data_IF_308842605992
#
_entry.id   IF_308842605992
#
_cell.length_a   1.000
_cell.length_b   1.000
_cell.length_c   1.000
_cell.angle_alpha   90.00
_cell.angle_beta   90.00
_cell.angle_gamma   90.00
#
_symmetry.space_group_name_H-M   'P 1'
#
loop_
_entity.id
_entity.type
_entity.pdbx_description
1 polymer ?
#
# COMPACT_ATOMS: atom_id res chain seq x y z
N UNK A 1 1.39 -1.11 25.84
CA UNK A 1 -0.17 -1.35 25.67
C UNK A 1 0.03 -2.32 27.22
N UNK A 2 -1.31 -1.93 27.98
CA UNK A 2 -2.28 -2.76 28.95
C UNK A 2 -3.28 -3.69 28.29
N UNK A 3 -3.41 -4.96 28.39
CA UNK A 3 -3.94 -6.15 27.83
C UNK A 3 -5.69 -5.76 28.60
N UNK A 4 -5.63 -5.60 29.77
CA UNK A 4 -6.85 -5.33 30.17
C UNK A 4 -7.64 -4.11 29.78
N UNK A 5 -6.86 -2.96 29.31
CA UNK A 5 -7.44 -1.66 28.74
C UNK A 5 -7.79 -1.54 27.29
N UNK A 6 -7.15 -2.40 26.56
CA UNK A 6 -6.84 -3.13 24.98
C UNK A 6 -8.03 -4.12 24.81
N UNK A 7 -8.20 -5.46 25.38
CA UNK A 7 -8.57 -6.53 24.77
C UNK A 7 -10.41 -6.19 24.79
N UNK A 8 -10.76 -6.02 23.57
CA UNK A 8 -11.90 -6.08 23.31
C UNK A 8 -12.28 -4.37 22.66
N UNK A 9 -11.51 -3.93 22.39
CA UNK A 9 -11.33 -2.49 22.25
C UNK A 9 -11.23 -1.90 21.21
N UNK A 10 -11.88 -1.02 21.10
CA UNK A 10 -10.77 -0.09 19.42
C UNK A 10 -9.83 0.73 20.00
N UNK A 11 -8.25 0.77 19.58
CA UNK A 11 -7.15 1.33 19.79
C UNK A 11 -6.84 2.16 19.00
N UNK A 12 -6.69 3.85 19.33
CA UNK A 12 -5.89 4.63 18.72
C UNK A 12 -4.27 4.09 18.79
N UNK A 13 -3.33 4.66 17.76
CA UNK A 13 -1.96 4.15 17.47
C UNK A 13 -1.26 5.30 17.42
N UNK A 14 -0.48 6.08 17.54
CA UNK A 14 0.02 7.19 17.35
C UNK A 14 1.32 6.37 16.59
N UNK A 15 2.15 7.11 15.36
CA UNK A 15 2.88 6.89 14.67
C UNK A 15 4.65 7.16 15.48
N UNK A 16 4.85 5.57 16.12
CA UNK A 16 5.71 5.62 16.99
C UNK A 16 6.61 4.71 16.02
N UNK A 17 7.24 4.73 15.35
CA UNK A 17 8.55 3.80 14.43
C UNK A 17 7.76 2.87 13.21
N UNK A 18 9.01 3.04 12.32
CA UNK A 18 8.44 2.70 11.08
C UNK A 18 8.41 1.03 11.42
N UNK A 19 7.23 0.50 10.90
CA UNK A 19 6.72 -0.86 11.33
C UNK A 19 5.17 -1.43 11.81
N UNK A 20 4.78 -0.68 12.23
CA UNK A 20 3.06 -0.54 12.70
C UNK A 20 2.53 -1.49 11.49
N UNK A 21 2.56 -2.97 11.89
CA UNK A 21 1.87 -3.53 11.09
C UNK A 21 0.58 -3.98 11.67
N UNK A 22 0.03 -3.80 12.58
CA UNK A 22 -1.13 -3.70 13.92
C UNK A 22 -0.77 -5.28 14.58
N UNK A 23 0.30 -6.25 14.42
CA UNK A 23 1.03 -6.79 15.46
C UNK A 23 0.50 -6.79 17.06
N UNK A 24 1.15 -4.98 17.90
CA UNK A 24 0.72 -4.71 18.99
C UNK A 24 -0.60 -4.67 19.67
N UNK A 25 -1.17 -4.21 18.84
CA UNK A 25 -2.95 -4.48 18.80
C UNK A 25 -3.57 -5.99 18.99
N UNK A 26 -3.14 -6.72 18.04
CA UNK A 26 -3.50 -7.87 17.95
C UNK A 26 -2.96 -8.56 19.07
N UNK A 27 -1.82 -8.56 19.56
CA UNK A 27 -1.91 -9.58 20.54
C UNK A 27 -1.94 -9.02 21.98
N UNK A 28 -2.67 -8.07 22.11
CA UNK A 28 -3.15 -7.14 23.08
C UNK A 28 -4.71 -7.40 23.05
N UNK A 29 -4.93 -8.64 22.34
CA UNK A 29 -6.47 -8.63 22.00
C UNK A 29 -7.53 -7.21 21.85
N UNK A 30 -6.78 -6.33 21.02
CA UNK A 30 -7.60 -5.02 20.36
C UNK A 30 -8.74 -5.58 19.26
N UNK A 31 -9.81 -4.82 19.18
CA UNK A 31 -10.79 -5.50 18.53
C UNK A 31 -10.65 -4.87 17.12
N UNK A 32 -9.96 -3.55 16.84
CA UNK A 32 -9.51 -3.01 16.01
C UNK A 32 -8.66 -1.72 16.23
N UNK A 33 -8.31 -1.14 15.53
CA UNK A 33 -6.92 -0.10 15.82
C UNK A 33 -7.23 0.78 14.31
N UNK A 34 -7.25 2.36 15.39
CA UNK A 34 -6.71 3.40 14.53
C UNK A 34 -5.58 3.40 14.04
N UNK A 35 -4.93 3.78 12.93
CA UNK A 35 -3.38 3.74 12.90
C UNK A 35 -3.21 5.24 12.30
N UNK A 36 -2.85 6.19 12.67
CA UNK A 36 -2.06 7.53 12.39
C UNK A 36 -0.74 6.89 11.98
N UNK A 37 -0.90 7.14 10.05
CA UNK A 37 0.13 6.83 9.44
C UNK A 37 1.23 8.35 9.27
N UNK A 38 2.31 8.00 8.82
CA UNK A 38 3.40 9.01 8.50
C UNK A 38 3.21 9.11 6.81
N UNK A 39 3.76 10.84 6.63
CA UNK A 39 3.41 11.54 5.80
C UNK A 39 3.60 10.45 4.47
N UNK A 40 2.98 9.92 3.17
CA UNK A 40 3.55 8.76 2.31
C UNK A 40 2.76 7.77 2.25
N UNK A 41 2.37 7.38 3.65
CA UNK A 41 1.46 5.85 3.46
C UNK A 41 0.29 5.81 3.26
N UNK A 42 -0.44 7.13 3.14
CA UNK A 42 -2.25 7.70 3.04
C UNK A 42 -2.55 6.79 1.12
N UNK A 43 -1.76 7.25 0.45
CA UNK A 43 -1.95 6.36 -0.74
C UNK A 43 -1.42 5.51 -1.33
N UNK A 44 -1.34 4.19 -0.15
CA UNK A 44 -1.03 2.93 -0.66
C UNK A 44 -1.72 2.02 0.66
N UNK A 45 -2.68 1.51 0.54
CA UNK A 45 -3.37 0.76 1.66
C UNK A 45 -2.62 -0.41 2.03
N UNK A 46 -2.52 -0.96 3.18
CA UNK A 46 -1.84 -1.75 3.52
C UNK A 46 -2.84 -2.97 4.60
N UNK A 47 -3.28 -4.53 4.42
CA UNK A 47 -3.80 -5.28 4.81
C UNK A 47 -2.90 -5.41 6.01
N UNK A 48 -3.98 -4.84 7.06
CA UNK A 48 -3.68 -5.19 8.51
C UNK A 48 -4.55 -6.82 9.22
N UNK A 49 -3.54 -7.18 10.47
CA UNK A 49 -4.50 -8.27 10.88
C UNK A 49 -5.77 -8.28 11.31
N UNK A 50 -6.06 -7.25 11.65
CA UNK A 50 -7.58 -6.64 12.36
C UNK A 50 -8.21 -5.77 11.52
N UNK A 51 -9.37 -5.46 12.45
CA UNK A 51 -9.60 -4.42 11.65
C UNK A 51 -9.35 -2.77 11.79
N UNK A 52 -8.85 -2.31 10.19
CA UNK A 52 -7.99 -0.92 10.94
C UNK A 52 -8.12 -0.21 9.90
N UNK A 53 -8.07 1.32 9.96
CA UNK A 53 -8.10 2.39 9.14
C UNK A 53 -7.07 3.20 9.87
N UNK A 54 -6.36 3.36 8.59
CA UNK A 54 -5.31 4.23 8.65
C UNK A 54 -5.75 5.66 8.13
N UNK A 55 -5.25 6.82 8.93
CA UNK A 55 -6.03 8.09 8.79
C UNK A 55 -5.11 9.25 9.21
N UNK A 56 -5.04 10.64 8.68
CA UNK A 56 -4.17 11.50 9.01
C UNK A 56 -3.38 12.23 9.86
N UNK A 57 -2.34 12.41 10.20
CA UNK A 57 -2.33 13.34 11.43
C UNK A 57 -3.46 13.79 11.86
N UNK A 58 -3.59 15.05 10.91
CA UNK A 58 -4.77 15.80 11.73
C UNK A 58 -5.86 15.24 12.03
N UNK A 59 -5.96 14.02 11.21
CA UNK A 59 -7.10 13.66 12.02
C UNK A 59 -7.10 12.54 12.55
N UNK A 60 -6.15 11.96 12.96
CA UNK A 60 -5.60 11.16 14.23
C UNK A 60 -5.68 12.28 15.76
N UNK A 61 -5.42 13.69 15.56
CA UNK A 61 -5.16 14.68 16.25
C UNK A 61 -6.94 14.79 16.51
N UNK A 62 -7.66 14.98 15.26
CA UNK A 62 -9.03 15.46 15.97
C UNK A 62 -9.65 14.30 16.67
N UNK A 63 -9.40 12.73 16.00
CA UNK A 63 -9.98 11.78 17.16
C UNK A 63 -9.41 12.01 18.61
N UNK A 64 -8.00 12.42 18.61
CA UNK A 64 -7.36 11.96 19.89
C UNK A 64 -8.08 13.00 20.81
N UNK A 65 -8.90 14.19 20.41
CA UNK A 65 -9.53 15.27 21.01
C UNK A 65 -10.68 14.89 20.79
N UNK A 66 -11.72 14.19 20.25
CA UNK A 66 -12.43 13.57 20.55
C UNK A 66 -12.75 12.51 21.71
N UNK A 67 -11.86 11.49 21.68
CA UNK A 67 -12.01 10.88 22.57
C UNK A 67 -11.38 11.43 23.98
N UNK A 68 -11.03 12.46 23.96
CA UNK A 68 -10.91 12.84 25.52
C UNK A 68 -11.74 14.01 25.90
N UNK A 69 -12.52 14.54 25.13
CA UNK A 69 -13.47 15.00 25.66
C UNK A 69 -15.22 14.64 25.65
N UNK A 70 -15.39 13.29 25.30
CA UNK A 70 -16.11 12.79 25.47
C UNK A 70 -16.33 11.22 26.43
N UNK A 71 -16.86 10.70 27.12
CA UNK A 71 -17.09 10.01 28.12
C UNK A 71 -17.46 8.46 27.35
N UNK A 72 -18.12 9.06 26.54
CA UNK A 72 -18.66 7.60 25.62
C UNK A 72 -18.72 8.06 24.20
N UNK A 73 -17.83 6.86 23.51
CA UNK A 73 -17.97 6.83 21.99
C UNK A 73 -18.21 5.76 21.73
N UNK A 74 -18.79 5.55 20.45
CA UNK A 74 -18.55 4.68 19.16
C UNK A 74 -18.20 4.57 17.85
N UNK A 75 -17.38 3.42 17.61
CA UNK A 75 -16.60 3.44 16.34
C UNK A 75 -16.98 2.20 15.64
N UNK A 76 -17.74 2.04 14.20
CA UNK A 76 -18.05 0.87 13.89
C UNK A 76 -16.54 1.09 12.59
N UNK A 77 -16.40 0.08 12.24
CA UNK A 77 -15.95 -0.41 10.89
C UNK A 77 -16.77 -1.04 9.68
N UNK A 78 -16.81 0.05 8.64
CA UNK A 78 -17.73 -0.46 8.02
C UNK A 78 -17.04 -1.25 6.41
N UNK A 79 -17.27 -2.43 6.29
CA UNK A 79 -16.24 -2.90 5.45
C UNK A 79 -16.26 -1.95 3.60
N UNK A 80 -15.20 -2.06 3.59
CA UNK A 80 -14.73 -1.45 2.27
C UNK A 80 -15.40 -2.17 1.43
N UNK A 81 -16.91 -1.20 0.88
CA UNK A 81 -17.23 -2.41 -0.25
C UNK A 81 -16.05 -2.12 -1.73
N UNK A 82 -16.19 -3.02 -2.10
CA UNK A 82 -15.25 -3.08 -3.48
C UNK A 82 -14.88 -1.72 -4.01
N UNK A 83 -13.75 -0.74 -4.26
CA UNK A 83 -14.52 0.40 -4.45
C UNK A 83 -14.86 0.07 -5.75
N UNK A 84 -15.82 0.29 -6.18
CA UNK A 84 -16.37 1.00 -7.51
C UNK A 84 -16.15 1.73 -8.13
N UNK A 85 -14.54 2.11 -8.92
CA UNK A 85 -14.15 3.19 -9.06
C UNK A 85 -14.28 4.92 -8.49
N UNK A 86 -12.96 4.27 -7.05
CA UNK A 86 -13.14 5.78 -6.82
C UNK A 86 -12.05 6.67 -7.83
N UNK A 87 -12.77 7.30 -8.18
CA UNK A 87 -11.93 8.45 -9.06
C UNK A 87 -10.63 9.10 -8.39
N UNK A 88 -9.87 8.21 -8.50
CA UNK A 88 -7.89 8.57 -8.43
C UNK A 88 -7.94 9.32 -9.51
N UNK A 89 -8.24 10.41 -8.87
CA UNK A 89 -7.77 11.84 -9.68
C UNK A 89 -6.00 11.21 -10.31
N UNK A 90 -6.05 10.90 -11.58
CA UNK A 90 -4.43 10.64 -12.11
C UNK A 90 -3.56 12.04 -11.50
N UNK A 91 -3.53 12.69 -10.23
CA UNK A 91 -2.22 13.31 -9.91
C UNK A 91 -1.25 12.00 -10.70
N UNK A 92 -0.67 12.13 -11.77
CA UNK A 92 0.80 11.14 -12.39
C UNK A 92 1.51 11.12 -11.11
N UNK A 93 1.55 10.63 -9.60
CA UNK A 93 1.90 10.51 -8.70
C UNK A 93 3.37 9.26 -8.44
N UNK A 94 3.97 10.38 -9.90
CA UNK A 94 6.03 10.17 -9.72
C UNK A 94 6.90 10.22 -9.03
N UNK A 95 5.99 10.58 -7.70
CA UNK A 95 6.50 11.24 -6.38
C UNK A 95 6.63 10.07 -5.29
N UNK A 96 5.25 9.22 -4.85
CA UNK A 96 5.66 8.14 -3.62
C UNK A 96 6.68 7.08 -3.34
N UNK A 97 7.37 6.55 -4.84
CA UNK A 97 7.94 5.71 -5.14
C UNK A 97 9.51 6.38 -4.27
N UNK A 98 9.67 7.42 -4.22
CA UNK A 98 11.07 7.94 -3.09
C UNK A 98 10.97 7.83 -2.11
N UNK A 99 10.35 6.91 -1.44
CA UNK A 99 10.98 6.81 -0.14
C UNK A 99 11.67 5.45 0.41
N UNK A 100 11.30 4.58 -0.61
CA UNK A 100 11.96 3.58 -0.82
C UNK A 100 13.52 3.19 -1.96
N UNK A 101 13.47 3.93 -2.64
CA UNK A 101 14.68 4.75 -3.64
C UNK A 101 15.08 5.63 -3.30
N UNK A 102 16.37 5.57 -3.19
CA UNK A 102 16.53 6.36 -2.60
C UNK A 102 17.13 7.89 -3.37
N UNK A 103 16.58 8.84 -3.24
CA UNK A 103 16.75 10.46 -3.62
C UNK A 103 17.65 10.52 -4.99
N UNK A 104 18.62 9.43 -5.67
CA UNK A 104 19.67 9.87 -6.62
C UNK A 104 18.91 9.16 -8.00
N UNK A 105 17.42 8.68 -7.89
CA UNK A 105 16.90 8.02 -9.14
C UNK A 105 16.67 8.85 -9.90
N UNK A 106 16.73 10.09 -10.32
CA UNK A 106 16.58 10.55 -11.61
C UNK A 106 17.75 10.41 -12.68
N UNK A 107 19.14 10.41 -11.87
CA UNK A 107 20.25 9.48 -12.36
C UNK A 107 20.65 8.09 -12.49
N UNK A 108 20.50 7.51 -13.38
CA UNK A 108 21.35 6.10 -12.55
C UNK A 108 22.30 6.14 -12.11
N UNK A 109 22.66 5.77 -11.32
CA UNK A 109 23.40 5.20 -10.25
C UNK A 109 25.19 4.79 -11.39
N UNK A 110 24.54 4.12 -12.79
CA UNK A 110 25.76 3.40 -12.98
C UNK A 110 25.63 4.05 -14.47
N UNK A 111 25.28 5.22 -14.52
CA UNK A 111 25.14 6.00 -15.89
C UNK A 111 24.45 7.43 -15.92
N UNK A 112 24.88 8.74 -15.12
CA UNK A 112 24.13 9.66 -15.24
C UNK A 112 23.76 10.43 -16.55
N UNK A 113 24.03 9.74 -17.36
CA UNK A 113 23.37 10.15 -18.83
C UNK A 113 21.94 9.90 -19.32
N UNK A 114 21.56 8.37 -18.48
CA UNK A 114 20.45 7.74 -19.04
C UNK A 114 19.07 8.56 -17.92
N UNK A 115 18.23 8.68 -18.27
CA UNK A 115 17.20 9.23 -17.58
C UNK A 115 16.06 7.28 -17.19
N UNK A 116 15.72 7.72 -15.65
CA UNK A 116 14.80 6.73 -15.17
C UNK A 116 14.28 7.13 -14.64
N UNK A 117 12.61 6.04 -14.12
CA UNK A 117 12.29 5.45 -14.81
C UNK A 117 11.87 5.10 -16.10
N UNK A 118 12.12 4.12 -17.35
CA UNK A 118 11.48 3.95 -18.52
C UNK A 118 10.08 4.14 -18.50
N UNK A 119 9.70 3.44 -18.19
CA UNK A 119 7.99 3.46 -18.28
C UNK A 119 7.12 3.78 -16.92
N UNK A 120 5.71 3.81 -16.35
CA UNK A 120 4.74 3.84 -15.26
C UNK A 120 3.38 3.07 -15.78
N UNK A 121 3.61 2.17 -14.43
CA UNK A 121 2.51 1.62 -15.17
C UNK A 121 2.02 1.09 -13.65
N UNK A 122 0.23 0.29 -13.59
CA UNK A 122 -0.19 0.36 -12.43
C UNK A 122 0.51 -0.79 -11.54
N UNK A 123 0.77 -0.12 -10.51
CA UNK A 123 1.39 -0.79 -8.87
C UNK A 123 0.69 -0.79 -7.81
N UNK A 124 -0.24 -0.01 -7.74
CA UNK A 124 -0.94 0.47 -6.61
C UNK A 124 -2.36 -0.30 -7.01
N UNK A 125 -2.85 -0.60 -5.50
CA UNK A 125 -4.38 -1.42 -5.19
C UNK A 125 -3.80 -2.44 -6.24
N UNK A 126 -3.23 -3.12 -6.42
CA UNK A 126 -3.03 -4.49 -7.79
C UNK A 126 -3.83 -5.93 -7.20
N UNK A 127 -5.17 -6.38 -7.14
CA UNK A 127 -5.77 -7.42 -6.50
C UNK A 127 -4.70 -8.86 -7.88
N UNK A 128 -4.25 -9.45 -7.13
CA UNK A 128 -3.75 -10.92 -8.23
C UNK A 128 -3.45 -11.98 -6.74
N UNK A 129 -3.45 -12.88 -7.77
CA UNK A 129 -3.37 -14.24 -7.08
C UNK A 129 -2.38 -14.25 -6.15
N UNK A 130 -2.63 -15.27 -4.63
CA UNK A 130 -1.45 -14.91 -3.73
C UNK A 130 -1.67 -16.18 -3.07
N UNK A 131 -0.34 -17.08 -2.82
CA UNK A 131 -0.48 -18.29 -1.80
C UNK A 131 -0.94 -18.44 -0.89
N UNK A 132 -1.77 -19.46 -0.90
CA UNK A 132 -2.62 -20.01 0.76
C UNK A 132 -1.56 -19.55 1.71
N UNK A 133 -0.34 -20.15 1.79
CA UNK A 133 0.38 -20.14 2.68
C UNK A 133 1.32 -19.00 2.92
N UNK A 134 1.22 -17.51 2.20
CA UNK A 134 1.85 -16.40 2.11
C UNK A 134 0.96 -15.67 3.14
N UNK A 135 1.86 -14.72 3.98
CA UNK A 135 0.92 -13.33 4.72
C UNK A 135 0.46 -12.51 4.19
N UNK A 136 -0.84 -12.48 4.76
CA UNK A 136 -1.65 -11.94 3.89
C UNK A 136 -1.29 -9.88 4.15
N UNK A 137 -1.04 -9.67 5.51
CA UNK A 137 -0.51 -9.03 6.01
C UNK A 137 0.65 -8.59 6.78
N UNK A 138 1.71 -7.50 6.66
CA UNK A 138 3.06 -7.60 6.93
C UNK A 138 3.57 -8.10 8.53
N UNK A 139 2.34 -8.61 9.37
CA UNK A 139 1.99 -9.09 10.50
C UNK A 139 2.48 -10.57 10.31
N UNK A 140 3.50 -11.39 11.16
CA UNK A 140 3.36 -12.40 11.15
C UNK A 140 2.75 -13.33 12.17
N UNK A 141 1.76 -12.74 12.97
CA UNK A 141 0.83 -12.83 13.29
C UNK A 141 -0.74 -12.89 12.56
N UNK A 142 -1.02 -12.19 11.62
CA UNK A 142 -1.79 -13.09 10.81
C UNK A 142 -2.22 -14.07 10.64
N UNK A 143 -3.23 -14.78 10.17
CA UNK A 143 -3.22 -16.01 10.41
C UNK A 143 -4.25 -16.53 9.28
N UNK A 144 -4.85 -15.24 8.70
CA UNK A 144 -5.54 -15.41 7.36
C UNK A 144 -4.80 -15.89 6.44
N UNK A 145 -6.00 -16.92 5.39
CA UNK A 145 -5.34 -17.21 4.36
C UNK A 145 -6.06 -17.38 3.24
N UNK A 146 -5.86 -16.57 1.57
CA UNK A 146 -6.78 -16.06 1.16
C UNK A 146 -6.09 -16.40 -0.72
N UNK A 147 -6.96 -16.84 -1.64
CA UNK A 147 -6.68 -17.22 -2.94
C UNK A 147 -5.98 -15.89 -3.75
N UNK A 148 -5.94 -14.67 -2.67
CA UNK A 148 -6.18 -13.52 -3.73
C UNK A 148 -5.73 -12.38 -2.75
N UNK A 149 -4.59 -11.82 -3.47
CA UNK A 149 -4.36 -10.11 -2.55
C UNK A 149 -4.38 -9.27 -2.93
N UNK A 150 -4.29 -8.27 -2.09
CA UNK A 150 -4.07 -6.61 -2.53
C UNK A 150 -3.46 -5.94 -2.32
N UNK A 151 -2.22 -6.05 -3.26
CA UNK A 151 -0.77 -5.31 -2.86
C UNK A 151 -0.46 -4.06 -3.50
N UNK A 152 0.64 -3.52 -3.06
CA UNK A 152 1.20 -2.21 -3.87
C UNK A 152 2.51 -2.35 -3.39
N UNK A 153 3.48 -1.59 -5.02
CA UNK A 153 4.79 -1.72 -5.62
C UNK A 153 5.15 -1.87 -7.11
N UNK A 154 6.18 -1.79 -7.19
CA UNK A 154 6.68 -1.31 -8.41
C UNK A 154 6.83 -2.76 -8.99
N UNK A 155 7.20 -3.65 -8.21
CA UNK A 155 6.75 -5.09 -8.55
C UNK A 155 5.62 -5.37 -8.82
N UNK A 156 4.95 -5.51 -8.41
CA UNK A 156 3.18 -4.91 -9.44
C UNK A 156 3.37 -4.34 -10.82
N UNK A 157 3.71 -3.52 -10.54
CA UNK A 157 3.38 -2.42 -11.94
C UNK A 157 4.58 -3.26 -12.91
N UNK A 158 5.41 -4.02 -12.42
CA UNK A 158 6.30 -4.89 -13.64
C UNK A 158 5.88 -5.54 -14.09
N UNK A 159 4.83 -6.45 -13.65
CA UNK A 159 4.16 -7.97 -14.51
C UNK A 159 3.24 -6.84 -15.45
N UNK A 160 2.53 -5.63 -15.48
CA UNK A 160 1.98 -5.31 -16.47
C UNK A 160 2.67 -4.72 -17.80
N UNK A 161 3.69 -3.65 -17.47
CA UNK A 161 4.62 -3.76 -18.67
C UNK A 161 5.38 -5.22 -18.97
N UNK A 162 5.64 -6.19 -18.77
CA UNK A 162 6.05 -7.05 -19.64
C UNK A 162 5.01 -7.60 -20.51
N UNK A 163 4.00 -8.04 -19.31
CA UNK A 163 2.68 -8.56 -20.22
C UNK A 163 2.10 -7.43 -21.55
N UNK A 164 2.53 -6.23 -21.37
CA UNK A 164 2.23 -4.96 -22.70
C UNK A 164 3.15 -5.46 -23.75
N UNK A 165 4.74 -5.70 -23.71
CA UNK A 165 5.63 -6.13 -24.32
C UNK A 165 5.58 -7.12 -24.83
N UNK A 166 4.93 -8.13 -24.23
CA UNK A 166 5.03 -9.67 -24.72
C UNK A 166 3.72 -9.74 -25.71
N UNK A 167 2.66 -9.10 -25.19
CA UNK A 167 1.49 -8.85 -26.54
C UNK A 167 2.34 -7.90 -27.44
N UNK A 168 2.98 -6.87 -27.85
CA UNK A 168 3.62 -6.07 -28.60
C UNK A 168 4.70 -7.56 -29.32
N UNK A 169 5.10 -8.29 -28.85
CA UNK A 169 5.93 -9.48 -29.51
C UNK A 169 5.11 -10.29 -30.34
N UNK A 170 3.91 -10.50 -29.71
CA UNK A 170 2.85 -11.46 -30.72
C UNK A 170 2.51 -11.43 -31.94
N UNK A 171 2.96 -9.40 -32.20
CA UNK A 171 1.72 -9.10 -33.21
C UNK A 171 3.55 -8.37 -34.32
N UNK A 172 4.56 -8.25 -33.12
CA UNK A 172 6.29 -8.21 -33.68
C UNK A 172 7.17 -9.01 -33.77
N UNK A 173 6.93 -10.26 -33.92
CA UNK A 173 8.11 -11.58 -33.55
C UNK A 173 9.54 -11.38 -33.72
N UNK A 174 9.72 -10.28 -34.70
CA UNK A 174 11.41 -9.67 -35.49
C UNK A 174 11.62 -8.80 -34.50
N UNK A 175 10.86 -7.93 -33.92
CA UNK A 175 11.55 -6.57 -33.47
C UNK A 175 11.99 -6.88 -31.85
N UNK A 176 13.49 -6.51 -31.70
CA UNK A 176 14.67 -6.28 -30.61
C UNK A 176 13.64 -5.75 -30.04
N UNK A 177 14.33 -6.02 -28.25
CA UNK A 177 13.71 -5.87 -26.68
C UNK A 177 14.06 -4.15 -26.51
N UNK A 178 14.75 -3.48 -27.25
CA UNK A 178 15.27 -2.10 -27.70
C UNK A 178 13.55 -1.08 -28.99
N UNK A 179 13.08 -2.31 -29.58
CA UNK A 179 12.33 -1.77 -30.31
C UNK A 179 10.92 -1.65 -29.90
N UNK A 180 10.97 -3.08 -29.30
CA UNK A 180 9.61 -3.35 -28.16
C UNK A 180 9.43 -1.92 -26.63
N UNK A 181 10.81 -1.55 -26.73
CA UNK A 181 10.70 -0.66 -25.40
C UNK A 181 10.57 0.35 -25.83
N UNK A 182 10.81 1.42 -27.21
CA UNK A 182 10.51 2.41 -27.58
C UNK A 182 8.97 2.41 -28.19
N UNK A 183 8.61 1.40 -28.95
CA UNK A 183 7.14 1.36 -29.24
C UNK A 183 6.40 2.13 -27.62
N UNK A 184 6.25 1.44 -26.31
CA UNK A 184 5.91 1.30 -25.49
C UNK A 184 6.31 3.09 -24.58
N UNK A 185 7.07 3.30 -25.15
CA UNK A 185 7.59 4.44 -24.58
C UNK A 185 7.50 5.79 -25.06
N UNK A 186 7.44 5.45 -26.28
CA UNK A 186 6.77 6.84 -27.26
C UNK A 186 5.36 7.09 -27.30
N UNK A 187 4.63 6.00 -27.06
CA UNK A 187 2.85 6.14 -27.01
C UNK A 187 2.40 6.71 -25.65
#
# INVERSE_FOLDING_TARGET
MDQNLTKGNIVLCNPIDLGNDGSGPLVYGAYGTIMIATVGEWDVPYPYPLPTSAVTNSDGEYIASYISSTRVFYFFFVETPLPLFMKVKLCMILVLCLWRLSRTLYLNACSSQLLKPDISTPGVDILAAWSPKGLVSRSGYDQRSVMYNIVSGTSQACPHAAGAAAYVKTFHPTWSPAAIKSALMTT
#
